data_IF_388608576664
#
_entry.id   IF_388608576664
#
_cell.length_a   1.000
_cell.length_b   1.000
_cell.length_c   1.000
_cell.angle_alpha   90.00
_cell.angle_beta   90.00
_cell.angle_gamma   90.00
#
_symmetry.space_group_name_H-M   'P 1'
#
loop_
_entity.id
_entity.type
_entity.pdbx_description
1 polymer ?
#
# COMPACT_ATOMS: atom_id res chain seq x y z
N UNK A 1 14.47 18.69 19.18
CA UNK A 1 14.63 17.64 17.53
C UNK A 1 13.78 18.01 16.64
N UNK A 2 14.19 18.32 15.19
CA UNK A 2 13.60 18.05 14.10
C UNK A 2 13.61 16.71 13.39
N UNK A 3 12.21 16.29 13.14
CA UNK A 3 12.42 15.10 12.27
C UNK A 3 12.88 15.20 10.91
N UNK A 4 12.81 13.82 10.53
CA UNK A 4 13.49 14.50 9.09
C UNK A 4 12.37 14.35 7.90
N UNK A 5 12.43 15.12 6.90
CA UNK A 5 11.51 15.14 5.76
C UNK A 5 11.77 14.19 4.59
N UNK A 6 11.16 12.79 4.34
CA UNK A 6 11.61 11.96 3.50
C UNK A 6 11.03 11.43 2.57
N UNK A 7 10.00 12.71 1.90
CA UNK A 7 9.42 12.46 1.02
C UNK A 7 9.82 13.26 -0.39
N UNK A 8 9.56 13.16 -1.29
CA UNK A 8 10.15 13.88 -2.56
C UNK A 8 9.15 14.95 -2.62
N UNK A 9 10.10 15.89 -3.25
CA UNK A 9 10.19 17.58 -3.21
C UNK A 9 8.69 18.18 -3.25
N UNK A 10 8.29 17.45 -4.10
CA UNK A 10 6.12 17.74 -4.71
C UNK A 10 5.45 17.63 -3.45
N UNK A 11 5.63 16.69 -2.89
CA UNK A 11 4.64 16.87 -1.83
C UNK A 11 5.01 17.96 -0.73
N UNK A 12 5.97 18.68 -0.38
CA UNK A 12 6.90 20.17 0.10
C UNK A 12 5.30 21.06 -0.55
N UNK A 13 4.66 20.90 -1.64
CA UNK A 13 3.91 22.16 -2.02
C UNK A 13 2.68 21.84 -1.35
N UNK A 14 2.10 20.74 -0.52
CA UNK A 14 0.84 20.62 0.77
C UNK A 14 1.23 20.57 2.07
N UNK A 15 2.41 20.80 1.91
CA UNK A 15 3.20 21.06 3.51
C UNK A 15 2.94 23.00 3.89
N UNK A 16 2.97 23.23 2.83
CA UNK A 16 3.60 24.55 2.19
C UNK A 16 2.05 25.52 2.75
N UNK A 17 1.09 24.28 1.74
CA UNK A 17 -0.15 25.30 1.86
C UNK A 17 -1.08 24.66 3.70
N UNK A 18 -0.66 23.68 4.41
CA UNK A 18 -0.64 23.33 5.72
C UNK A 18 0.40 24.50 6.16
N UNK A 19 1.14 24.60 6.17
CA UNK A 19 1.75 25.85 7.06
C UNK A 19 1.37 27.23 7.09
N UNK A 20 0.32 27.56 6.22
CA UNK A 20 0.34 28.95 6.09
C UNK A 20 -0.87 28.62 7.67
N UNK A 21 -1.17 27.91 8.13
CA UNK A 21 -2.12 27.85 9.26
C UNK A 21 -1.51 27.27 10.53
N UNK A 22 -2.23 27.54 12.09
CA UNK A 22 -1.94 27.16 13.15
C UNK A 22 -1.43 25.75 13.24
N UNK A 23 -0.37 24.99 13.71
CA UNK A 23 0.08 23.75 13.83
C UNK A 23 -1.01 22.31 14.07
N UNK A 24 -1.80 23.04 15.06
CA UNK A 24 -3.05 22.28 15.64
C UNK A 24 -4.12 22.50 14.61
N UNK A 25 -4.29 23.58 14.29
CA UNK A 25 -5.54 23.74 12.75
C UNK A 25 -5.01 22.93 11.44
N UNK A 26 -4.15 22.74 11.64
CA UNK A 26 -3.12 22.09 10.25
C UNK A 26 -3.04 20.77 10.14
N UNK A 27 -3.09 20.41 11.53
CA UNK A 27 -2.83 18.92 11.62
C UNK A 27 -4.44 17.94 11.64
N UNK A 28 -5.46 19.20 12.05
CA UNK A 28 -6.48 18.69 12.47
C UNK A 28 -7.10 18.51 10.60
N UNK A 29 -6.94 19.77 10.22
CA UNK A 29 -7.64 19.49 8.58
C UNK A 29 -6.64 18.66 7.88
N UNK A 30 -5.62 18.05 7.92
CA UNK A 30 -5.02 17.29 7.52
C UNK A 30 -4.97 15.37 7.59
N UNK A 31 -6.06 15.45 8.99
CA UNK A 31 -6.31 14.26 9.21
C UNK A 31 -7.66 13.83 9.22
N UNK A 32 -8.01 14.72 9.42
CA UNK A 32 -9.39 14.73 9.18
C UNK A 32 -9.98 14.72 6.96
N UNK A 33 -9.23 15.53 6.41
CA UNK A 33 -9.59 15.07 5.13
C UNK A 33 -9.06 13.98 4.78
N UNK A 34 -8.08 13.82 4.87
CA UNK A 34 -7.29 12.24 4.48
C UNK A 34 -7.98 11.08 4.92
N UNK A 35 -8.47 10.88 6.13
CA UNK A 35 -9.12 10.27 6.91
C UNK A 35 -10.54 10.35 5.88
N UNK A 36 -11.48 11.23 6.08
CA UNK A 36 -12.53 11.56 5.04
C UNK A 36 -12.34 11.04 3.45
N UNK A 37 -11.14 11.01 2.79
CA UNK A 37 -10.52 10.82 1.64
C UNK A 37 -10.63 8.84 2.11
N UNK A 38 -10.03 8.33 3.02
CA UNK A 38 -9.46 6.69 2.86
C UNK A 38 -11.61 6.10 3.75
N UNK A 39 -12.20 6.88 4.35
CA UNK A 39 -13.37 6.11 4.12
C UNK A 39 -13.92 6.17 3.22
N UNK A 40 -14.34 7.25 2.04
CA UNK A 40 -14.72 7.33 1.17
C UNK A 40 -14.26 6.22 0.12
N UNK A 41 -13.34 6.01 0.16
CA UNK A 41 -12.54 5.24 -1.22
C UNK A 41 -12.74 3.74 -0.08
N UNK A 42 -13.04 2.90 0.67
CA UNK A 42 -13.33 2.17 1.65
C UNK A 42 -14.79 2.17 1.54
N UNK A 43 -15.66 2.54 1.49
CA UNK A 43 -16.99 2.94 1.55
C UNK A 43 -17.85 2.87 -0.41
N UNK A 44 -16.70 2.74 -1.47
CA UNK A 44 -17.06 2.97 -2.49
C UNK A 44 -16.60 1.57 -3.55
N UNK A 45 -15.90 1.14 -2.23
CA UNK A 45 -15.25 -0.27 -2.70
C UNK A 45 -15.92 -1.38 -1.77
N UNK A 46 -16.04 -1.32 -0.82
CA UNK A 46 -16.71 -2.17 -0.06
C UNK A 46 -18.39 -2.33 -0.28
N UNK A 47 -18.76 -3.61 -0.08
CA UNK A 47 -20.34 -3.68 0.06
C UNK A 47 -21.07 -2.57 0.73
N UNK A 48 -22.86 -2.46 0.22
CA UNK A 48 -22.96 -1.11 0.78
C UNK A 48 -23.62 -1.56 2.26
N UNK A 49 -22.99 -1.39 3.47
CA UNK A 49 -22.96 -1.72 4.90
C UNK A 49 -22.58 -0.76 5.61
N UNK A 50 -23.72 -0.29 6.51
CA UNK A 50 -22.87 0.40 8.02
C UNK A 50 -21.79 0.17 8.63
N UNK A 51 -22.20 -1.60 8.92
CA UNK A 51 -21.43 -2.31 9.85
C UNK A 51 -19.52 -2.00 8.90
N UNK A 52 -20.09 -2.28 8.23
CA UNK A 52 -18.34 -2.37 7.09
C UNK A 52 -17.67 -0.97 7.33
N UNK A 53 -18.79 0.29 7.25
CA UNK A 53 -17.93 1.86 7.48
C UNK A 53 -17.11 1.92 9.31
N UNK A 54 -18.15 1.05 10.27
CA UNK A 54 -17.48 1.29 11.56
C UNK A 54 -16.05 0.49 11.49
N UNK A 55 -16.00 -0.74 11.08
CA UNK A 55 -15.15 -2.03 10.79
C UNK A 55 -13.78 -0.50 10.39
N UNK A 56 -14.01 0.02 9.21
CA UNK A 56 -12.94 0.47 8.69
C UNK A 56 -12.56 1.47 9.92
N UNK A 57 -13.14 2.78 9.96
CA UNK A 57 -13.11 3.60 11.20
C UNK A 57 -12.44 3.08 12.69
N UNK A 58 -13.02 1.96 12.84
CA UNK A 58 -12.40 1.17 13.95
C UNK A 58 -11.22 0.07 13.82
N UNK A 59 -10.63 -0.11 12.97
CA UNK A 59 -9.86 -0.69 12.34
C UNK A 59 -7.88 -0.09 12.88
N UNK A 60 -7.48 -0.83 13.17
CA UNK A 60 -6.19 -0.01 14.72
C UNK A 60 -5.07 0.62 13.46
N UNK A 61 -4.77 0.36 12.64
CA UNK A 61 -3.92 1.36 11.58
C UNK A 61 -4.38 2.42 11.60
N UNK A 62 -5.63 2.86 11.59
CA UNK A 62 -6.06 3.86 11.93
C UNK A 62 -5.91 4.86 12.62
N UNK A 63 -5.41 4.15 14.04
CA UNK A 63 -5.29 4.87 15.46
C UNK A 63 -4.09 5.19 15.16
N UNK A 64 -3.08 4.12 14.87
CA UNK A 64 -1.82 4.04 14.38
C UNK A 64 -1.19 5.63 13.63
N UNK A 65 -2.35 5.38 12.17
CA UNK A 65 -1.90 6.98 11.60
C UNK A 65 -2.57 7.95 12.28
N UNK A 66 -3.18 8.03 13.16
CA UNK A 66 -4.07 9.48 13.94
C UNK A 66 -2.74 9.72 14.93
N UNK A 67 -2.71 9.13 15.63
CA UNK A 67 -1.30 9.01 16.60
C UNK A 67 0.00 9.46 16.68
N UNK A 68 0.34 9.06 14.67
CA UNK A 68 1.62 9.72 14.31
C UNK A 68 1.74 10.85 13.45
N UNK A 69 0.48 11.42 13.33
CA UNK A 69 0.02 12.45 12.43
C UNK A 69 0.42 12.54 11.17
N UNK A 70 0.66 10.98 10.49
CA UNK A 70 0.66 10.38 9.23
C UNK A 70 0.16 10.42 8.22
N UNK A 71 0.85 10.49 6.49
CA UNK A 71 0.47 10.11 5.39
C UNK A 71 -0.81 9.04 4.90
N UNK A 72 -0.77 8.09 6.05
CA UNK A 72 -1.20 6.71 5.58
C UNK A 72 -2.76 6.62 4.68
N UNK A 73 -3.80 7.76 5.75
CA UNK A 73 -5.10 7.55 4.82
C UNK A 73 -5.05 8.36 3.53
N UNK A 74 -4.14 9.52 3.30
CA UNK A 74 -4.21 9.71 2.09
C UNK A 74 -3.55 8.86 1.20
N UNK A 75 -2.55 8.10 1.49
CA UNK A 75 -1.93 6.89 0.30
C UNK A 75 -2.76 6.18 0.16
N UNK A 76 -3.52 5.29 1.26
CA UNK A 76 -4.79 4.37 1.04
C UNK A 76 -6.08 4.62 0.22
N UNK A 77 -6.42 6.38 0.29
CA UNK A 77 -7.23 6.70 -0.10
C UNK A 77 -6.86 6.73 -1.89
N UNK A 78 -5.89 6.75 -1.96
CA UNK A 78 -5.28 7.30 -3.44
C UNK A 78 -5.14 5.92 -4.17
N UNK A 79 -4.74 5.12 -3.29
CA UNK A 79 -4.33 3.69 -4.27
C UNK A 79 -5.76 3.10 -3.92
N UNK A 80 -7.05 3.08 -3.40
CA UNK A 80 -8.35 2.52 -3.16
C UNK A 80 -8.99 2.79 -4.54
N UNK A 81 -9.08 3.89 -4.96
CA UNK A 81 -9.86 4.61 -5.95
C UNK A 81 -8.94 4.85 -6.97
N UNK A 82 -7.44 4.49 -7.10
CA UNK A 82 -6.80 4.45 -8.30
C UNK A 82 -7.16 2.86 -8.56
N UNK A 83 -7.02 2.05 -7.76
CA UNK A 83 -7.15 0.46 -8.10
C UNK A 83 -9.17 0.15 -8.57
N UNK A 84 -9.88 0.87 -7.54
CA UNK A 84 -11.35 0.66 -7.89
C UNK A 84 -11.82 1.40 -9.94
N UNK A 85 -10.88 2.50 -9.63
CA UNK A 85 -11.40 3.20 -10.91
C UNK A 85 -10.66 2.53 -12.51
N UNK A 86 -10.14 2.29 -12.04
CA UNK A 86 -8.94 1.46 -13.52
C UNK A 86 -10.18 1.50 -14.84
N UNK A 87 -10.68 0.53 -14.78
CA UNK A 87 -11.93 -0.05 -15.59
C UNK A 87 -13.06 1.26 -16.01
N UNK A 88 -13.33 2.04 -14.72
CA UNK A 88 -14.52 3.14 -15.33
C UNK A 88 -13.93 4.59 -16.02
N UNK A 89 -12.79 4.86 -14.81
CA UNK A 89 -12.58 6.22 -15.15
C UNK A 89 -10.82 6.13 -15.56
N UNK A 90 -10.26 5.44 -16.56
CA UNK A 90 -8.40 5.05 -16.15
C UNK A 90 -7.85 6.31 -15.86
N UNK A 91 -7.92 7.64 -16.81
CA UNK A 91 -7.71 8.94 -16.22
C UNK A 91 -7.68 9.32 -15.21
N UNK A 92 -8.54 9.28 -14.18
CA UNK A 92 -8.74 9.29 -13.01
C UNK A 92 -8.38 8.53 -12.14
N UNK A 93 -8.01 7.29 -12.23
CA UNK A 93 -7.11 6.35 -11.65
C UNK A 93 -5.66 6.37 -12.30
N UNK A 94 -5.34 6.95 -13.03
CA UNK A 94 -3.82 7.20 -13.67
C UNK A 94 -3.41 8.52 -12.58
N UNK A 95 -4.14 9.77 -12.64
CA UNK A 95 -3.89 10.40 -11.53
C UNK A 95 -3.74 10.29 -10.45
N UNK A 96 -4.70 9.22 -9.49
CA UNK A 96 -4.88 9.41 -8.14
C UNK A 96 -3.76 7.99 -7.84
N UNK A 97 -3.03 7.42 -8.95
CA UNK A 97 -2.17 6.61 -8.54
C UNK A 97 -0.94 7.19 -9.04
N UNK A 98 -0.29 8.24 -9.91
CA UNK A 98 0.31 9.36 -9.92
C UNK A 98 1.04 10.02 -8.92
N UNK A 99 -0.31 10.31 -7.94
CA UNK A 99 -0.28 11.26 -6.47
C UNK A 99 0.59 10.46 -6.26
N UNK A 100 0.74 9.13 -6.00
CA UNK A 100 0.68 8.27 -5.22
C UNK A 100 2.83 7.92 -4.82
N UNK A 101 3.42 8.88 -6.25
CA UNK A 101 4.65 8.94 -6.08
C UNK A 101 5.62 9.66 -5.03
N UNK A 102 4.37 10.37 -4.00
CA UNK A 102 5.44 11.09 -3.00
C UNK A 102 5.97 9.45 -1.99
N UNK A 103 5.41 8.42 -2.39
CA UNK A 103 5.86 7.23 -1.56
C UNK A 103 6.20 6.58 -2.68
N UNK A 104 7.60 6.99 -3.19
CA UNK A 104 8.06 6.15 -4.28
C UNK A 104 8.63 4.78 -4.51
N UNK A 105 8.40 3.74 -3.32
CA UNK A 105 8.56 2.61 -3.08
C UNK A 105 7.31 1.40 -3.23
N UNK A 106 5.90 2.60 -3.50
CA UNK A 106 4.97 1.83 -4.23
C UNK A 106 5.00 1.85 -5.65
N UNK A 107 5.85 2.55 -6.63
CA UNK A 107 6.16 2.64 -7.86
C UNK A 107 6.94 1.35 -8.52
N UNK A 108 7.05 0.27 -7.43
CA UNK A 108 7.71 -1.10 -7.31
C UNK A 108 6.76 -2.11 -8.03
N UNK A 109 5.13 -1.75 -7.48
CA UNK A 109 4.55 -2.39 -8.35
C UNK A 109 3.34 -2.03 -9.10
N UNK A 110 3.10 -0.62 -8.75
CA UNK A 110 1.72 -0.12 -9.58
C UNK A 110 1.92 -0.14 -11.09
N UNK A 111 3.32 0.59 -11.58
CA UNK A 111 3.34 0.18 -13.07
C UNK A 111 3.70 -1.06 -14.14
N UNK A 112 3.47 -2.09 -13.06
CA UNK A 112 3.62 -3.24 -13.45
C UNK A 112 2.70 -3.62 -13.06
N UNK A 113 1.61 -3.72 -12.73
CA UNK A 113 -0.31 -3.83 -12.33
C UNK A 113 -1.30 -3.26 -13.51
N UNK A 114 -0.37 -1.91 -13.87
CA UNK A 114 -1.21 -1.49 -14.84
C UNK A 114 -0.66 -1.42 -16.39
N UNK A 115 0.47 -1.68 -16.50
CA UNK A 115 1.01 -2.11 -18.06
C UNK A 115 0.47 -3.44 -18.39
N UNK A 116 0.34 -4.48 -17.22
CA UNK A 116 0.23 -5.81 -17.35
C UNK A 116 -1.45 -6.12 -17.68
N UNK A 117 -1.81 -5.49 -17.12
CA UNK A 117 -3.67 -4.91 -17.05
C UNK A 117 -4.33 -4.22 -18.06
N UNK A 118 -3.53 -4.06 -19.20
CA UNK A 118 -3.91 -3.26 -20.66
C UNK A 118 -3.99 -1.85 -19.61
N UNK A 119 -3.99 -1.15 -18.61
CA UNK A 119 -4.46 0.11 -18.32
C UNK A 119 -3.58 1.07 -18.76
N UNK A 120 -2.97 1.27 -20.17
CA UNK A 120 -2.53 2.17 -20.90
C UNK A 120 -2.35 3.78 -20.70
N UNK A 121 -4.29 3.84 -20.68
CA UNK A 121 -4.86 5.40 -20.43
C UNK A 121 -4.10 5.68 -19.28
N UNK A 122 -4.16 4.48 -17.90
CA UNK A 122 -3.89 4.84 -16.60
C UNK A 122 -2.55 5.33 -16.47
N UNK A 123 -1.62 4.56 -16.90
CA UNK A 123 -0.23 4.81 -17.08
C UNK A 123 0.41 6.10 -17.63
N UNK A 124 -0.42 6.50 -18.77
CA UNK A 124 -0.05 7.68 -19.40
C UNK A 124 -0.38 8.82 -18.46
N UNK A 125 -1.84 8.58 -17.98
CA UNK A 125 -1.93 9.80 -17.21
C UNK A 125 -1.45 9.76 -15.70
N UNK A 126 -0.95 8.41 -15.16
CA UNK A 126 0.45 8.41 -13.61
C UNK A 126 1.70 9.15 -14.32
N UNK A 127 1.96 8.49 -15.37
CA UNK A 127 2.87 9.27 -15.67
C UNK A 127 2.97 10.96 -15.99
N UNK A 128 2.45 11.68 -16.21
CA UNK A 128 1.97 12.40 -16.86
C UNK A 128 1.66 13.50 -15.54
N UNK A 129 1.35 12.51 -14.61
CA UNK A 129 0.86 13.20 -13.29
C UNK A 129 2.51 13.15 -12.60
N UNK A 130 2.98 12.71 -12.56
CA UNK A 130 4.68 12.42 -12.28
C UNK A 130 5.35 13.41 -12.42
N UNK A 131 5.39 13.40 -14.13
CA UNK A 131 5.82 14.79 -14.53
C UNK A 131 5.35 16.05 -13.87
N UNK A 132 4.27 16.54 -14.18
CA UNK A 132 4.02 18.08 -13.60
C UNK A 132 4.20 18.16 -12.03
N UNK A 133 3.73 17.06 -11.90
CA UNK A 133 4.48 17.29 -10.15
C UNK A 133 5.98 17.68 -10.01
N UNK A 134 6.84 17.40 -10.86
CA UNK A 134 8.08 17.34 -10.76
C UNK A 134 8.46 18.43 -11.48
N UNK A 135 7.94 18.87 -12.06
CA UNK A 135 8.23 20.24 -13.12
C UNK A 135 7.68 21.37 -12.51
N UNK A 136 6.52 21.09 -11.60
CA UNK A 136 6.03 22.36 -11.30
C UNK A 136 6.82 22.66 -9.46
N UNK A 137 7.68 21.17 -9.37
CA UNK A 137 8.16 22.02 -7.89
C UNK A 137 9.53 22.65 -8.42
N UNK A 138 10.09 21.58 -9.54
CA UNK A 138 11.79 21.95 -9.76
C UNK A 138 11.85 23.40 -10.77
N UNK A 139 10.25 23.89 -10.58
CA UNK A 139 10.14 25.06 -11.36
C UNK A 139 9.95 26.49 -10.26
N UNK A 140 9.82 25.56 -9.14
CA UNK A 140 9.57 26.44 -8.34
C UNK A 140 10.41 26.74 -6.95
N UNK A 141 11.44 25.87 -6.95
CA UNK A 141 12.31 25.33 -5.54
C UNK A 141 13.52 25.47 -6.50
N UNK A 142 13.74 25.15 -7.86
CA UNK A 142 15.30 25.57 -8.55
C UNK A 142 15.47 23.35 -8.46
N UNK A 143 16.05 23.06 -9.61
CA UNK A 143 16.71 21.93 -9.57
C UNK A 143 17.38 21.07 -8.52
N UNK A 144 18.08 22.25 -7.57
CA UNK A 144 18.84 21.71 -6.16
C UNK A 144 17.89 20.91 -5.44
N UNK A 145 16.44 20.83 -5.50
CA UNK A 145 15.75 20.02 -4.56
C UNK A 145 16.42 18.66 -4.78
N UNK A 146 16.64 17.84 -5.99
CA UNK A 146 16.47 16.93 -6.02
C UNK A 146 17.63 16.04 -5.19
N UNK A 147 18.97 17.44 -5.47
CA UNK A 147 20.26 16.81 -4.73
C UNK A 147 19.80 16.71 -3.71
N UNK A 148 19.24 17.78 -2.95
CA UNK A 148 18.47 17.53 -1.50
C UNK A 148 17.98 16.83 -1.21
N UNK A 149 17.12 16.25 -1.99
CA UNK A 149 16.06 14.39 -1.43
C UNK A 149 16.89 13.47 -1.65
N UNK A 150 17.82 13.51 -2.49
CA UNK A 150 19.00 12.67 -3.00
C UNK A 150 19.83 12.20 -1.51
N UNK A 151 20.15 13.13 -1.07
CA UNK A 151 21.17 13.12 0.43
C UNK A 151 19.95 12.50 1.78
N UNK A 152 18.64 13.39 1.46
CA UNK A 152 17.89 12.94 2.44
C UNK A 152 17.67 11.42 2.58
N UNK A 153 17.41 11.26 1.12
CA UNK A 153 16.92 9.59 0.91
C UNK A 153 18.37 8.77 1.52
N UNK A 154 19.39 8.90 1.11
CA UNK A 154 20.55 8.25 1.34
C UNK A 154 20.79 8.32 2.88
N UNK A 155 20.41 9.41 3.53
CA UNK A 155 20.23 9.78 5.27
C UNK A 155 19.32 8.43 5.44
N UNK A 156 17.88 9.09 4.93
CA UNK A 156 16.65 7.79 5.73
C UNK A 156 17.06 5.99 5.59
N UNK A 157 17.94 5.72 4.03
CA UNK A 157 18.77 4.64 3.85
C UNK A 157 19.73 4.08 4.82
N UNK A 158 20.47 4.83 5.42
CA UNK A 158 21.73 4.16 6.04
C UNK A 158 21.40 4.61 7.76
N UNK A 159 20.26 5.30 7.72
CA UNK A 159 20.33 5.68 9.55
C UNK A 159 19.24 4.79 10.29
N UNK A 160 18.24 5.06 9.00
CA UNK A 160 16.51 5.15 9.76
C UNK A 160 16.26 3.38 9.27
N UNK A 161 16.72 2.66 8.09
CA UNK A 161 16.80 1.50 7.13
C UNK A 161 17.96 0.63 8.04
N UNK A 162 19.02 1.00 7.74
CA UNK A 162 19.93 0.04 7.62
C UNK A 162 20.65 -0.08 9.31
N UNK A 163 20.76 1.64 10.04
CA UNK A 163 20.96 1.49 11.18
C UNK A 163 19.66 0.92 12.36
N UNK A 164 18.52 1.17 11.67
CA UNK A 164 17.73 0.84 12.35
C UNK A 164 16.76 2.22 13.96
N UNK A 165 17.89 2.75 13.42
CA UNK A 165 17.38 4.62 14.60
C UNK A 165 16.16 4.26 15.08
N UNK A 166 15.02 4.12 14.50
CA UNK A 166 13.50 4.09 14.47
C UNK A 166 13.32 2.82 15.52
N UNK A 167 13.92 1.75 15.61
CA UNK A 167 13.76 0.41 15.69
C UNK A 167 13.02 -0.30 14.72
N UNK A 168 13.39 -1.11 14.33
CA UNK A 168 13.11 -2.40 12.93
C UNK A 168 11.83 -2.49 13.39
N UNK A 169 11.61 -3.13 14.66
CA UNK A 169 10.06 -3.47 14.99
C UNK A 169 8.83 -2.51 14.38
N UNK A 170 9.42 -1.02 14.01
CA UNK A 170 8.33 -0.33 13.51
C UNK A 170 8.32 -0.33 12.30
N UNK A 171 9.10 -1.13 11.54
CA UNK A 171 8.89 -1.09 10.26
C UNK A 171 8.85 -2.47 9.76
N UNK A 172 7.71 -2.32 9.26
CA UNK A 172 7.24 -4.02 8.58
C UNK A 172 7.45 -4.59 7.48
N UNK A 173 8.54 -4.60 7.25
CA UNK A 173 9.33 -5.17 6.20
C UNK A 173 9.97 -6.34 6.75
N UNK A 174 9.91 -7.46 5.25
CA UNK A 174 11.27 -8.12 5.37
C UNK A 174 12.74 -8.28 5.55
N UNK A 175 13.09 -6.78 5.50
CA UNK A 175 14.51 -6.59 5.63
C UNK A 175 14.75 -6.04 7.01
N UNK A 176 13.73 -5.72 7.44
CA UNK A 176 13.66 -5.31 8.86
C UNK A 176 13.51 -6.61 9.60
N UNK A 177 12.54 -7.10 9.56
CA UNK A 177 12.61 -8.73 9.84
C UNK A 177 13.86 -9.48 10.35
N UNK A 178 14.47 -9.92 9.17
CA UNK A 178 15.88 -10.11 8.94
C UNK A 178 16.64 -9.58 9.94
N UNK A 179 17.02 -8.10 9.55
CA UNK A 179 17.85 -7.16 10.63
C UNK A 179 17.62 -7.42 12.00
N UNK A 180 16.30 -7.50 12.60
CA UNK A 180 16.33 -7.74 13.54
C UNK A 180 16.76 -9.17 14.49
N UNK A 181 17.17 -10.16 13.42
CA UNK A 181 17.45 -11.18 13.81
C UNK A 181 19.04 -10.94 14.01
N UNK A 182 19.60 -10.14 13.55
CA UNK A 182 21.48 -10.03 13.43
C UNK A 182 21.65 -9.95 12.02
N UNK A 183 20.59 -10.17 10.95
CA UNK A 183 21.40 -10.58 9.64
C UNK A 183 22.46 -9.25 8.93
N UNK A 184 23.04 -9.68 8.49
CA UNK A 184 23.76 -8.59 7.57
C UNK A 184 23.13 -7.83 6.38
N UNK A 185 23.07 -6.24 6.42
CA UNK A 185 22.70 -5.31 5.66
C UNK A 185 22.30 -6.16 4.68
N UNK A 186 23.40 -6.85 3.44
CA UNK A 186 23.02 -7.70 2.16
C UNK A 186 22.08 -8.68 2.35
N UNK A 187 22.42 -9.25 3.18
CA UNK A 187 21.26 -10.29 3.47
C UNK A 187 19.72 -10.16 3.78
N UNK A 188 19.37 -9.44 4.58
CA UNK A 188 18.43 -8.13 4.68
C UNK A 188 17.96 -7.74 3.17
N UNK A 189 19.14 -7.05 2.41
CA UNK A 189 18.47 -6.62 0.90
C UNK A 189 18.09 -7.94 0.07
N UNK A 190 18.89 -9.16 -0.12
CA UNK A 190 18.47 -10.29 -0.85
C UNK A 190 17.46 -10.75 -0.21
N UNK A 191 16.98 -10.99 0.85
CA UNK A 191 15.99 -11.69 1.35
C UNK A 191 14.65 -10.92 1.07
N UNK A 192 14.39 -9.45 0.95
CA UNK A 192 13.64 -8.29 0.86
C UNK A 192 13.38 -8.67 -0.60
N UNK A 193 14.80 -8.73 -1.46
CA UNK A 193 14.47 -8.92 -2.97
C UNK A 193 13.79 -10.21 -3.36
N UNK A 194 14.03 -11.11 -2.89
CA UNK A 194 13.44 -12.34 -2.93
C UNK A 194 11.98 -12.26 -2.64
N UNK A 195 11.71 -11.35 -1.59
CA UNK A 195 9.66 -11.15 -1.41
C UNK A 195 9.27 -10.62 -2.73
N UNK A 196 9.93 -9.40 -3.20
CA UNK A 196 9.69 -8.16 -4.14
C UNK A 196 9.30 -9.26 -5.27
N UNK A 197 10.61 -9.85 -5.87
CA UNK A 197 10.44 -10.52 -6.96
C UNK A 197 9.14 -11.65 -6.46
N UNK A 198 8.84 -12.47 -5.83
CA UNK A 198 7.52 -13.46 -5.33
C UNK A 198 6.53 -12.55 -5.60
N UNK A 199 6.44 -11.45 -5.53
CA UNK A 199 5.19 -10.87 -5.12
C UNK A 199 4.61 -9.88 -6.51
N UNK A 200 6.07 -9.40 -7.42
CA UNK A 200 6.15 -8.92 -8.84
C UNK A 200 5.37 -10.14 -9.47
N UNK A 201 5.98 -11.39 -9.63
CA UNK A 201 5.70 -12.47 -10.14
C UNK A 201 4.34 -13.03 -10.09
N UNK A 202 3.50 -12.95 -8.88
CA UNK A 202 2.77 -13.67 -8.54
C UNK A 202 1.75 -12.16 -9.06
N UNK A 203 2.06 -11.12 -9.01
CA UNK A 203 0.77 -10.12 -9.72
C UNK A 203 1.18 -10.48 -10.64
N UNK A 204 1.59 -10.67 -11.32
CA UNK A 204 2.19 -10.96 -12.91
C UNK A 204 1.12 -11.90 -13.47
N UNK A 205 1.60 -13.09 -13.05
CA UNK A 205 0.61 -14.30 -12.87
C UNK A 205 -0.87 -13.93 -12.78
N UNK A 206 -0.87 -13.60 -11.85
CA UNK A 206 -3.13 -13.28 -11.84
C UNK A 206 -3.66 -12.83 -12.51
N UNK A 207 -2.63 -11.66 -12.97
CA UNK A 207 -3.49 -10.40 -14.01
C UNK A 207 -3.15 -11.09 -15.64
N UNK A 208 -2.24 -11.93 -15.74
CA UNK A 208 -2.01 -13.10 -16.78
C UNK A 208 -3.31 -14.19 -17.00
N UNK A 209 -3.58 -14.31 -16.30
CA UNK A 209 -4.46 -15.93 -15.56
C UNK A 209 -6.08 -14.81 -15.89
N UNK A 210 -6.14 -13.77 -15.86
CA UNK A 210 -7.75 -12.67 -16.00
C UNK A 210 -8.52 -12.90 -14.62
N UNK A 211 -7.95 -13.21 -13.50
CA UNK A 211 -7.97 -13.42 -12.57
C UNK A 211 -9.71 -11.88 -12.20
N UNK A 212 -10.29 -11.97 -11.41
CA UNK A 212 -10.98 -11.08 -10.22
C UNK A 212 -10.47 -9.75 -9.91
N UNK A 213 -10.91 -8.74 -10.67
CA UNK A 213 -10.18 -7.19 -10.38
C UNK A 213 -9.78 -6.83 -9.03
N UNK A 214 -10.81 -7.22 -7.99
CA UNK A 214 -11.59 -6.72 -6.83
C UNK A 214 -9.88 -7.95 -6.36
N UNK A 215 -9.85 -9.40 -6.55
CA UNK A 215 -8.81 -9.91 -5.78
C UNK A 215 -7.17 -9.50 -6.18
N UNK A 216 -7.33 -9.22 -7.41
CA UNK A 216 -5.93 -8.62 -8.30
C UNK A 216 -5.23 -6.98 -7.56
N UNK A 217 -6.88 -6.34 -6.97
CA UNK A 217 -6.58 -4.45 -6.36
C UNK A 217 -5.83 -5.29 -4.93
N UNK A 218 -6.55 -6.21 -4.37
CA UNK A 218 -6.69 -6.72 -2.90
C UNK A 218 -5.42 -6.89 -2.78
N UNK A 219 -4.66 -7.89 -3.85
CA UNK A 219 -2.99 -8.39 -3.88
C UNK A 219 -1.95 -7.27 -3.62
N UNK A 220 -2.81 -6.27 -4.83
CA UNK A 220 -1.93 -5.23 -5.45
C UNK A 220 -1.35 -4.05 -4.15
N UNK A 221 -2.43 -4.34 -3.15
CA UNK A 221 -2.70 -3.29 -1.91
C UNK A 221 -1.71 -3.91 -0.64
N UNK A 222 -1.87 -5.28 -0.51
CA UNK A 222 -0.84 -6.34 0.36
C UNK A 222 0.41 -5.94 -0.43
N UNK A 223 0.61 -6.67 -1.87
CA UNK A 223 1.62 -6.82 -2.31
C UNK A 223 2.77 -5.11 -1.95
N UNK A 224 2.18 -4.00 -1.98
CA UNK A 224 2.84 -2.72 -2.15
C UNK A 224 3.21 -2.66 -0.85
N UNK A 225 2.96 -3.29 0.25
CA UNK A 225 3.71 -3.20 1.56
C UNK A 225 4.54 -3.82 1.84
N UNK A 226 4.53 -5.33 1.15
CA UNK A 226 5.13 -6.29 1.47
C UNK A 226 6.49 -6.15 0.83
N UNK A 227 6.71 -5.51 -0.96
CA UNK A 227 7.73 -5.56 -2.18
C UNK A 227 8.88 -4.32 -1.21
N UNK A 228 8.23 -3.35 -0.50
CA UNK A 228 9.31 -2.42 -0.07
C UNK A 228 10.12 -2.79 1.09
N UNK A 229 11.28 -2.76 1.60
CA UNK A 229 12.05 -2.73 2.54
C UNK A 229 11.73 -1.79 3.49
N UNK A 230 11.00 -0.66 3.39
CA UNK A 230 10.65 0.30 3.86
C UNK A 230 9.05 0.28 4.18
N UNK A 231 8.48 0.18 5.15
CA UNK A 231 7.08 0.47 5.21
C UNK A 231 6.90 0.57 7.02
N UNK A 232 6.17 1.60 7.28
CA UNK A 232 6.22 1.63 8.80
C UNK A 232 4.92 1.30 9.22
N UNK A 233 4.15 0.64 10.35
CA UNK A 233 3.40 0.72 11.10
C UNK A 233 1.90 1.37 10.67
N UNK A 234 2.22 2.28 10.73
CA UNK A 234 1.45 3.54 9.77
C UNK A 234 0.62 3.20 8.48
N UNK A 235 1.77 2.50 7.74
CA UNK A 235 1.44 2.41 6.39
C UNK A 235 0.23 1.10 6.18
N UNK A 236 0.10 0.51 7.28
CA UNK A 236 -1.05 -0.40 7.24
C UNK A 236 -2.31 -0.49 6.75
N UNK A 237 -2.24 1.21 7.24
CA UNK A 237 -3.36 1.78 6.92
C UNK A 237 -4.05 1.09 5.46
N UNK A 238 -3.30 1.03 4.57
CA UNK A 238 -3.48 0.15 3.00
C UNK A 238 -4.03 -1.02 3.58
N UNK A 239 -4.03 -2.32 4.20
CA UNK A 239 -4.83 -3.56 4.32
C UNK A 239 -5.86 -2.80 4.61
N UNK A 240 -6.45 -2.21 5.39
CA UNK A 240 -7.88 -1.60 5.17
C UNK A 240 -8.86 -1.67 3.51
N UNK A 241 -8.13 -1.44 2.63
CA UNK A 241 -8.35 -1.36 1.15
C UNK A 241 -8.09 -2.86 0.87
N UNK A 242 -6.61 -3.57 0.92
CA UNK A 242 -7.11 -4.50 0.53
C UNK A 242 -8.20 -5.49 1.05
N UNK A 243 -8.37 -5.48 2.14
CA UNK A 243 -9.65 -5.92 3.10
C UNK A 243 -11.12 -5.84 2.19
N UNK A 244 -11.17 -4.44 2.33
CA UNK A 244 -12.48 -3.79 1.41
C UNK A 244 -12.31 -4.64 0.05
N UNK A 245 -11.50 -4.22 -0.52
CA UNK A 245 -11.52 -5.71 -2.13
C UNK A 245 -11.51 -6.95 -2.11
N UNK A 246 -11.14 -7.56 -0.90
CA UNK A 246 -11.44 -9.11 -0.42
C UNK A 246 -13.04 -9.59 -0.10
N UNK A 247 -13.23 -8.45 0.76
CA UNK A 247 -15.16 -8.50 1.22
C UNK A 247 -16.10 -8.28 0.02
N UNK A 248 -15.37 -7.28 -0.67
CA UNK A 248 -16.34 -6.89 -1.51
C UNK A 248 -16.63 -8.33 -2.63
N UNK A 249 -15.47 -9.02 -3.09
CA UNK A 249 -15.62 -10.33 -3.90
C UNK A 249 -16.38 -11.49 -2.94
N UNK A 250 -15.46 -11.95 -1.39
CA UNK A 250 -16.20 -12.76 -0.92
C UNK A 250 -18.11 -12.83 -0.46
N UNK A 251 -17.86 -11.16 -0.42
CA UNK A 251 -19.94 -11.04 -0.65
C UNK A 251 -20.41 -11.53 -1.44
N UNK A 252 -20.05 -11.62 -3.07
CA UNK A 252 -20.81 -11.78 -4.27
C UNK A 252 -20.36 -12.83 -4.34
N UNK A 253 -19.10 -13.51 -4.58
CA UNK A 253 -18.68 -14.57 -5.10
C UNK A 253 -18.70 -16.12 -3.88
N UNK A 254 -18.99 -15.44 -2.19
CA UNK A 254 -18.49 -16.68 -1.78
C UNK A 254 -17.29 -16.30 -0.87
N UNK A 255 -17.46 -16.50 0.26
CA UNK A 255 -16.09 -16.78 1.01
C UNK A 255 -15.23 -18.36 0.88
N UNK A 256 -14.00 -18.41 0.71
CA UNK A 256 -12.98 -19.57 0.67
C UNK A 256 -13.00 -19.95 2.17
N UNK A 257 -12.71 -21.38 2.61
CA UNK A 257 -12.86 -21.48 3.77
C UNK A 257 -10.90 -21.05 4.76
N UNK A 258 -11.33 -20.36 5.74
CA UNK A 258 -9.99 -19.57 6.70
C UNK A 258 -10.17 -18.00 6.59
N UNK A 259 -11.01 -17.90 5.00
CA UNK A 259 -10.69 -16.41 4.71
C UNK A 259 -11.17 -15.08 5.15
N UNK A 260 -12.33 -15.45 5.99
CA UNK A 260 -12.70 -14.78 6.80
C UNK A 260 -12.10 -14.60 8.16
N UNK A 261 -10.82 -15.41 8.52
CA UNK A 261 -10.12 -15.55 9.73
C UNK A 261 -9.01 -14.81 9.44
N UNK A 262 -8.82 -15.21 8.20
CA UNK A 262 -7.36 -14.07 8.02
C UNK A 262 -7.90 -13.07 7.89
N UNK A 263 -8.54 -12.82 7.24
CA UNK A 263 -9.05 -11.34 7.21
C UNK A 263 -9.39 -10.25 8.44
N UNK A 264 -9.71 -11.34 9.58
CA UNK A 264 -10.13 -10.64 10.67
C UNK A 264 -8.55 -10.34 11.56
N UNK A 265 -7.76 -11.57 11.12
CA UNK A 265 -6.25 -11.43 11.73
C UNK A 265 -5.82 -10.33 11.43
N UNK A 266 -5.96 -10.08 9.85
CA UNK A 266 -5.56 -9.11 8.68
C UNK A 266 -5.35 -7.61 9.32
N UNK A 267 -6.95 -7.49 9.72
CA UNK A 267 -7.71 -6.45 10.37
C UNK A 267 -6.72 -5.82 12.22
N UNK A 268 -6.70 -6.77 12.57
CA UNK A 268 -5.96 -7.05 13.84
C UNK A 268 -4.35 -6.89 14.25
N UNK A 269 -3.68 -7.20 12.90
CA UNK A 269 -2.31 -7.01 12.95
C UNK A 269 -1.86 -5.81 13.48
N UNK A 270 -2.31 -4.41 12.74
CA UNK A 270 -1.58 -3.26 12.99
C UNK A 270 -1.05 -2.67 14.94
N UNK A 271 -2.55 -3.47 15.13
CA UNK A 271 -2.52 -3.45 16.91
C UNK A 271 -1.38 -4.24 17.95
N UNK A 272 -0.90 -5.14 17.35
CA UNK A 272 -0.04 -6.43 17.50
C UNK A 272 1.45 -6.55 17.34
N UNK A 273 1.34 -6.23 15.29
CA UNK A 273 2.62 -6.57 14.75
C UNK A 273 4.19 -5.46 15.30
N UNK A 274 4.09 -4.39 16.35
CA UNK A 274 5.15 -3.66 16.29
C UNK A 274 5.14 -4.17 17.87
N UNK A 275 4.71 -4.60 18.73
CA UNK A 275 4.53 -4.52 19.94
C UNK A 275 4.97 -6.12 20.25
N UNK A 276 4.80 -7.09 19.59
CA UNK A 276 4.83 -8.63 19.33
C UNK A 276 6.58 -8.91 18.41
N UNK A 277 6.94 -7.70 17.45
CA UNK A 277 8.02 -7.79 16.83
C UNK A 277 9.06 -7.54 17.87
N UNK A 278 8.61 -6.21 18.87
CA UNK A 278 9.80 -5.65 19.67
C UNK A 278 10.02 -6.76 20.65
N UNK A 279 9.10 -7.55 21.24
CA UNK A 279 9.81 -8.71 22.34
C UNK A 279 10.27 -9.75 21.75
N UNK A 280 9.54 -10.58 20.56
CA UNK A 280 9.84 -12.04 20.19
C UNK A 280 10.42 -11.64 19.27
N UNK A 281 11.26 -10.54 18.87
CA UNK A 281 11.19 -10.70 17.10
C UNK A 281 10.51 -11.17 15.99
N UNK A 282 9.94 -11.52 16.17
CA UNK A 282 8.45 -12.64 15.46
C UNK A 282 7.82 -11.04 14.65
N UNK A 283 7.94 -11.09 13.39
CA UNK A 283 7.65 -10.12 11.89
C UNK A 283 5.89 -10.27 11.93
N UNK A 284 5.20 -9.79 12.88
CA UNK A 284 3.35 -10.68 12.83
C UNK A 284 2.99 -9.65 11.34
N UNK A 285 3.94 -8.31 11.30
CA UNK A 285 2.83 -7.59 10.22
C UNK A 285 3.32 -8.50 8.71
N UNK A 286 4.46 -9.03 8.76
CA UNK A 286 5.32 -9.16 7.47
C UNK A 286 4.24 -11.08 7.46
N UNK A 287 4.25 -11.60 8.56
CA UNK A 287 3.56 -12.75 7.86
C UNK A 287 2.05 -12.85 8.16
N UNK A 288 1.34 -12.29 8.38
CA UNK A 288 -0.32 -12.11 8.15
C UNK A 288 -0.27 -11.46 7.06
N UNK A 289 0.48 -10.38 6.68
CA UNK A 289 0.45 -9.93 5.31
C UNK A 289 0.62 -10.81 3.92
N UNK A 290 1.63 -11.43 4.36
CA UNK A 290 2.06 -12.60 3.36
C UNK A 290 1.63 -13.72 3.50
N UNK A 291 0.69 -13.93 4.18
CA UNK A 291 -0.14 -15.30 4.37
C UNK A 291 -1.52 -14.71 3.88
N UNK A 292 -1.78 -14.15 4.19
CA UNK A 292 -2.47 -13.20 3.24
C UNK A 292 -2.78 -13.19 1.67
N UNK A 293 -1.50 -12.28 1.27
CA UNK A 293 -1.19 -12.49 -0.07
C UNK A 293 -1.38 -14.05 -0.59
N UNK A 294 -0.78 -15.13 -0.63
CA UNK A 294 -0.62 -15.90 -0.95
C UNK A 294 -2.00 -16.54 -0.89
N UNK A 295 -3.10 -16.71 -0.04
CA UNK A 295 -3.94 -17.19 0.19
C UNK A 295 -5.14 -16.69 -1.23
N UNK A 296 -4.83 -15.45 -1.18
CA UNK A 296 -5.85 -14.54 -2.13
C UNK A 296 -5.05 -15.22 -3.58
N UNK A 297 -3.49 -15.55 -3.91
CA UNK A 297 -3.27 -15.81 -5.34
C UNK A 297 -3.41 -17.24 -5.28
N UNK A 298 -3.57 -17.88 -4.38
CA UNK A 298 -3.86 -19.64 -4.52
C UNK A 298 -5.60 -19.35 -5.09
N UNK A 299 -6.38 -18.07 -4.33
CA UNK A 299 -7.73 -18.74 -5.06
C UNK A 299 -7.98 -18.41 -6.04
N UNK A 300 -7.51 -16.96 -6.69
CA UNK A 300 -6.68 -16.18 -8.58
C UNK A 300 -7.03 -17.58 -8.94
N UNK A 301 -5.78 -18.64 -8.77
CA UNK A 301 -5.17 -19.69 -9.50
C UNK A 301 -6.54 -20.58 -9.56
N UNK A 302 -7.11 -21.03 -8.44
CA UNK A 302 -8.03 -22.02 -8.37
C UNK A 302 -9.25 -21.43 -9.30
N UNK A 303 -9.55 -20.31 -9.16
CA UNK A 303 -11.26 -19.72 -9.57
C UNK A 303 -10.52 -19.83 -11.47
N UNK A 304 -9.64 -19.06 -11.68
CA UNK A 304 -9.42 -19.53 -13.03
C UNK A 304 -9.20 -20.46 -13.95
N UNK A 305 -8.82 -21.46 -13.25
CA UNK A 305 -8.76 -22.96 -13.52
C UNK A 305 -10.18 -23.53 -13.37
N UNK A 306 -11.12 -23.07 -12.55
CA UNK A 306 -12.59 -24.02 -12.61
C UNK A 306 -13.13 -23.22 -13.80
N UNK A 307 -12.82 -21.87 -13.86
CA UNK A 307 -13.61 -21.01 -14.87
C UNK A 307 -13.13 -22.34 -16.66
N UNK A 308 -12.43 -22.10 -16.55
CA UNK A 308 -11.84 -22.80 -17.95
C UNK A 308 -12.42 -24.30 -17.94
N UNK A 309 -12.26 -25.24 -16.84
CA UNK A 309 -12.93 -26.32 -17.21
C UNK A 309 -13.97 -26.53 -17.27
N UNK A 310 -15.13 -25.20 -16.84
CA UNK A 310 -16.32 -25.14 -17.36
C UNK A 310 -16.53 -24.85 -18.96
N UNK A 311 -16.03 -24.31 -19.57
CA UNK A 311 -16.35 -23.91 -21.03
C UNK A 311 -15.55 -25.24 -21.42
N UNK A 312 -15.22 -26.19 -21.15
CA UNK A 312 -14.88 -27.51 -22.00
C UNK A 312 -15.98 -29.11 -22.14
N UNK A 313 -16.75 -28.70 -21.23
CA UNK A 313 -18.18 -29.72 -20.60
C UNK A 313 -18.94 -29.19 -21.91
N UNK A 314 -19.10 -30.08 -22.98
CA UNK A 314 -19.61 -30.33 -24.35
C UNK A 314 -21.36 -30.17 -23.34
N UNK A 315 -21.98 -29.45 -24.19
CA UNK A 315 -23.30 -29.49 -23.59
C UNK A 315 -24.10 -30.74 -24.60
N UNK A 316 -24.10 -31.79 -23.91
CA UNK A 316 -24.80 -33.41 -24.41
C UNK A 316 -26.58 -33.29 -24.05
#
# INVERSE_FOLDING_TARGET
>A
PFYGWHYPPFFLGIAALLASMPYLVALAVWQISSFGFYLAAVRAIAPPSKALLFVAIGFPAVFVTVGHGHNAFLTAGLLGFGLLLLNRRPLLAGVLIGLLAYKPQFGLILPIVLLLGGHWRATLAAATTVLTMSAAVTLRLGPGVWTAFLEGAEFTKTTILEQGITGWHKIQSTFSALRSFGAPVDVAYAGQAVVTVAVIATLVLVVWRKADPRLVASLTACGALLATPYCLDYDMTILGVAIAFAVAHGVEKGFAPWEKTLLALLWATPLFARVVMQWTHIPLGVLVTGTLFAFLAARCLRETQGAAARQHIPVT
#
